data_IF_083131889001
#
_entry.id   IF_083131889001
#
_cell.length_a   1.000
_cell.length_b   1.000
_cell.length_c   1.000
_cell.angle_alpha   90.00
_cell.angle_beta   90.00
_cell.angle_gamma   90.00
#
_symmetry.space_group_name_H-M   'P 1'
#
loop_
_entity.id
_entity.type
_entity.pdbx_description
1 polymer ?
#
# COMPACT_ATOMS: atom_id res chain seq x y z
N UNK A 1 9.72 12.59 17.60
CA UNK A 1 9.57 11.70 16.61
C UNK A 1 8.68 10.60 16.10
N UNK A 2 7.61 9.99 16.94
CA UNK A 2 6.45 9.43 16.35
C UNK A 2 5.65 10.05 15.35
N UNK A 3 5.31 11.29 16.24
CA UNK A 3 4.70 11.67 14.35
C UNK A 3 4.55 12.42 13.17
N UNK A 4 6.36 11.82 13.15
CA UNK A 4 6.74 11.95 11.67
C UNK A 4 6.86 10.82 11.33
N UNK A 5 7.09 9.46 12.37
CA UNK A 5 7.19 8.37 11.76
C UNK A 5 5.92 8.10 11.28
N UNK A 6 4.63 7.92 11.38
CA UNK A 6 3.50 8.40 11.33
C UNK A 6 3.25 9.20 9.93
N UNK A 7 3.47 10.12 10.08
CA UNK A 7 3.21 11.51 9.09
C UNK A 7 4.19 10.81 7.58
N UNK A 8 5.15 10.26 7.70
CA UNK A 8 5.54 9.69 6.81
C UNK A 8 5.15 8.29 6.22
N UNK A 9 4.59 6.86 6.93
CA UNK A 9 4.18 5.95 7.28
C UNK A 9 2.91 6.39 6.54
N UNK A 10 1.95 7.18 6.74
CA UNK A 10 0.59 7.26 6.21
C UNK A 10 0.88 8.13 4.62
N UNK A 11 1.75 8.99 4.57
CA UNK A 11 2.55 9.65 3.13
C UNK A 11 2.84 8.26 2.15
N UNK A 12 3.63 7.19 2.72
CA UNK A 12 3.68 6.13 2.19
C UNK A 12 2.58 5.40 1.59
N UNK A 13 1.88 4.98 2.52
CA UNK A 13 0.86 4.62 2.12
C UNK A 13 -0.47 4.85 1.33
N UNK A 14 -0.88 5.84 1.15
CA UNK A 14 -1.32 6.94 -0.09
C UNK A 14 -0.69 6.91 -1.11
N UNK A 15 0.79 7.21 -1.23
CA UNK A 15 1.35 6.86 -2.69
C UNK A 15 1.02 5.52 -3.35
N UNK A 16 1.14 4.40 -2.28
CA UNK A 16 0.97 3.16 -2.62
C UNK A 16 -0.69 2.87 -2.92
N UNK A 17 -1.05 3.33 -2.53
CA UNK A 17 -2.86 3.33 -2.63
C UNK A 17 -3.10 3.57 -4.02
N UNK A 18 -2.60 4.94 -4.45
CA UNK A 18 -2.87 5.95 -5.85
C UNK A 18 -2.12 5.09 -7.01
N UNK A 19 -0.75 4.59 -6.57
CA UNK A 19 0.11 3.57 -7.59
C UNK A 19 -0.60 2.60 -7.93
N UNK A 20 -1.18 1.86 -7.14
CA UNK A 20 -1.95 0.31 -7.46
C UNK A 20 -3.57 0.28 -7.84
N UNK A 21 -3.89 1.53 -7.27
CA UNK A 21 -5.31 1.74 -7.78
C UNK A 21 -5.40 1.99 -9.34
N UNK A 22 -3.85 2.87 -9.86
CA UNK A 22 -4.02 2.96 -11.41
C UNK A 22 -3.47 1.48 -12.16
N UNK A 23 -2.30 0.95 -11.67
CA UNK A 23 -1.59 -0.43 -11.86
C UNK A 23 -2.90 -1.55 -12.27
N UNK A 24 -3.11 -1.81 -11.19
CA UNK A 24 -3.87 -3.13 -10.46
C UNK A 24 -4.99 -3.43 -12.07
N UNK A 25 -6.02 -2.35 -11.93
CA UNK A 25 -6.86 -3.12 -13.00
C UNK A 25 -6.31 -3.03 -14.57
N UNK A 26 -5.43 -2.60 -14.91
CA UNK A 26 -4.68 -2.76 -16.10
C UNK A 26 -3.52 -3.98 -16.24
N UNK A 27 -3.02 -4.45 -14.87
CA UNK A 27 -2.39 -5.83 -14.77
C UNK A 27 -3.49 -6.88 -14.78
N UNK A 28 -4.47 -6.41 -14.12
CA UNK A 28 -5.68 -7.72 -13.96
C UNK A 28 -6.20 -8.08 -15.32
N UNK A 29 -6.50 -7.20 -16.07
CA UNK A 29 -6.96 -7.03 -17.22
C UNK A 29 -6.20 -7.76 -18.38
N UNK A 30 -4.84 -7.46 -18.19
CA UNK A 30 -3.79 -8.47 -18.86
C UNK A 30 -3.87 -9.81 -18.69
N UNK A 31 -3.83 -9.80 -17.50
CA UNK A 31 -3.98 -11.64 -17.10
C UNK A 31 -5.25 -12.11 -17.06
N UNK A 32 -6.40 -11.27 -18.04
CA UNK A 32 -7.58 -12.18 -17.97
C UNK A 32 -8.46 -12.03 -16.80
N UNK A 33 -8.14 -11.78 -16.17
CA UNK A 33 -8.61 -11.64 -14.90
C UNK A 33 -9.88 -10.33 -15.24
N UNK A 34 -10.63 -10.72 -14.02
CA UNK A 34 -11.85 -9.80 -13.61
C UNK A 34 -11.26 -8.46 -12.52
N UNK A 35 -11.15 -7.42 -13.13
CA UNK A 35 -10.75 -6.17 -12.32
C UNK A 35 -11.67 -6.01 -11.12
N UNK A 36 -13.14 -6.30 -11.10
CA UNK A 36 -14.38 -5.99 -10.23
C UNK A 36 -14.20 -7.05 -9.74
N UNK A 37 -13.99 -8.19 -9.75
CA UNK A 37 -13.96 -9.05 -8.54
C UNK A 37 -12.51 -9.35 -7.79
N UNK A 38 -11.55 -9.31 -8.02
CA UNK A 38 -10.27 -9.26 -7.57
C UNK A 38 -9.96 -7.99 -7.46
N UNK A 39 -9.93 -7.12 -7.50
CA UNK A 39 -9.33 -5.85 -7.72
C UNK A 39 -9.63 -5.26 -6.16
N UNK A 40 -10.57 -5.10 -5.14
CA UNK A 40 -10.61 -4.52 -4.03
C UNK A 40 -9.78 -5.50 -2.95
N UNK A 41 -9.46 -6.83 -2.76
CA UNK A 41 -9.31 -7.64 -2.14
C UNK A 41 -7.55 -7.20 -2.40
N UNK A 42 -7.17 -7.26 -3.56
CA UNK A 42 -5.94 -7.46 -3.54
C UNK A 42 -5.40 -6.16 -3.88
N UNK A 43 -6.10 -4.69 -3.68
CA UNK A 43 -5.96 -3.62 -3.89
C UNK A 43 -5.75 -3.32 -1.84
N UNK A 44 -6.56 -3.83 -1.02
CA UNK A 44 -6.32 -4.20 0.14
C UNK A 44 -5.38 -4.63 1.06
N UNK A 45 -4.72 -5.87 0.19
CA UNK A 45 -3.94 -6.68 0.71
C UNK A 45 -2.27 -5.70 0.33
N UNK A 46 -2.29 -5.25 -0.57
CA UNK A 46 -1.38 -3.93 -1.27
C UNK A 46 -0.95 -3.07 0.13
N UNK A 47 -2.34 -2.44 0.36
CA UNK A 47 -2.01 -1.24 1.06
C UNK A 47 -2.09 -1.94 2.58
N UNK A 48 -2.12 -2.76 3.11
CA UNK A 48 -2.12 -3.25 4.01
C UNK A 48 -0.55 -3.81 4.42
N UNK A 49 0.24 -4.69 3.50
CA UNK A 49 1.56 -4.75 3.22
C UNK A 49 2.39 -3.57 3.32
N UNK A 50 2.41 -3.02 3.11
CA UNK A 50 2.45 -1.20 2.50
C UNK A 50 2.82 -0.98 3.64
N UNK A 51 1.38 -0.57 4.19
CA UNK A 51 1.11 0.45 5.74
C UNK A 51 1.91 -0.25 6.56
N UNK A 52 2.25 -1.58 6.91
CA UNK A 52 2.52 -2.62 8.00
C UNK A 52 4.16 -2.32 7.96
N UNK A 53 4.96 -2.47 6.83
CA UNK A 53 6.04 -2.20 6.40
C UNK A 53 6.83 -1.32 6.66
N UNK A 54 5.73 0.07 6.23
CA UNK A 54 6.21 1.31 6.20
C UNK A 54 6.28 2.03 8.00
N UNK A 55 5.14 1.30 8.34
CA UNK A 55 5.28 1.56 9.83
C UNK A 55 6.06 1.23 10.89
N UNK A 56 6.26 -0.16 11.00
CA UNK A 56 7.19 -0.86 11.90
C UNK A 56 8.91 -0.42 11.33
N UNK A 57 9.28 -0.47 10.30
CA UNK A 57 10.09 -0.15 9.55
C UNK A 57 10.75 0.91 10.04
N UNK A 58 10.02 1.80 9.75
CA UNK A 58 10.32 3.80 10.19
C UNK A 58 10.41 3.47 11.98
N UNK A 59 9.49 3.11 12.37
CA UNK A 59 9.20 2.51 13.96
C UNK A 59 10.78 1.80 14.20
N UNK A 60 11.14 0.81 13.65
CA UNK A 60 12.34 0.31 13.78
C UNK A 60 13.56 1.14 14.13
N UNK A 61 13.18 2.19 12.66
CA UNK A 61 15.01 2.58 12.50
C UNK A 61 14.94 4.09 13.24
N UNK A 62 13.68 4.94 13.67
CA UNK A 62 13.84 5.77 14.56
C UNK A 62 13.59 5.60 15.77
N UNK A 63 12.82 4.95 15.83
CA UNK A 63 12.12 4.97 17.48
C UNK A 63 13.00 4.02 18.20
N UNK A 64 13.37 2.80 18.04
CA UNK A 64 13.86 2.06 18.49
C UNK A 64 15.34 2.44 18.69
#
# INVERSE_FOLDING_TARGET
MLDVVIGIAILLNIIAVAVTGVILPVVLSKLKNDPALSGPVILTTVTDIVGFVAFLGLGSTFLL
#
